data_IF_369676510018
#
_entry.id   IF_369676510018
#
_cell.length_a   1.000
_cell.length_b   1.000
_cell.length_c   1.000
_cell.angle_alpha   90.00
_cell.angle_beta   90.00
_cell.angle_gamma   90.00
#
_symmetry.space_group_name_H-M   'P 1'
#
loop_
_entity.id
_entity.type
_entity.pdbx_description
1 polymer ?
#
# COMPACT_ATOMS: atom_id res chain seq x y z
N UNK A 1 -1.07 18.05 -2.95
CA UNK A 1 -1.21 16.96 -1.76
C UNK A 1 -2.64 17.09 -1.40
N UNK A 2 -3.71 16.28 -1.75
CA UNK A 2 -4.49 16.05 -1.86
C UNK A 2 -5.70 15.83 -0.26
N UNK A 3 -4.79 14.99 0.60
CA UNK A 3 -5.52 14.99 2.22
C UNK A 3 -4.25 16.21 3.17
N UNK A 4 -3.51 16.91 3.10
CA UNK A 4 -2.77 17.74 3.53
C UNK A 4 -1.79 16.76 4.64
N UNK A 5 -1.66 15.66 4.49
CA UNK A 5 -1.14 14.74 5.36
C UNK A 5 -0.43 13.39 4.04
N UNK A 6 0.92 13.58 4.40
CA UNK A 6 1.47 11.57 4.07
C UNK A 6 0.02 10.62 4.08
N UNK A 7 -0.08 10.05 2.61
CA UNK A 7 -0.96 8.85 2.41
C UNK A 7 0.01 7.54 3.44
N UNK A 8 1.12 7.20 3.39
CA UNK A 8 1.77 6.63 4.73
C UNK A 8 2.86 7.54 5.52
N UNK A 9 2.44 7.45 6.54
CA UNK A 9 3.21 8.59 7.53
C UNK A 9 3.69 7.60 8.49
N UNK A 10 4.94 6.34 8.23
CA UNK A 10 5.53 5.43 8.83
C UNK A 10 6.60 6.13 9.79
N UNK A 11 7.12 5.74 10.61
CA UNK A 11 8.04 6.53 11.51
C UNK A 11 9.60 5.44 11.49
N UNK A 12 9.26 4.42 10.78
CA UNK A 12 11.11 3.88 10.51
C UNK A 12 10.30 2.93 9.07
N UNK A 13 11.29 2.04 8.59
CA UNK A 13 11.46 1.34 7.46
C UNK A 13 9.77 0.01 7.51
N UNK A 14 9.70 -0.47 8.76
CA UNK A 14 9.04 -1.21 8.69
C UNK A 14 7.56 -0.71 8.96
N UNK A 15 7.72 -0.04 9.67
CA UNK A 15 5.97 1.11 10.25
C UNK A 15 5.87 1.21 8.54
N UNK A 16 7.03 1.86 8.04
CA UNK A 16 5.92 2.69 6.12
C UNK A 16 5.60 1.19 5.53
N UNK A 17 6.37 0.14 5.89
CA UNK A 17 6.19 -0.98 5.02
C UNK A 17 4.67 -1.42 5.60
N UNK A 18 4.45 -1.86 7.13
CA UNK A 18 3.38 -2.44 7.56
C UNK A 18 1.91 -0.98 7.38
N UNK A 19 2.30 0.47 7.26
CA UNK A 19 1.00 1.08 6.58
C UNK A 19 0.43 0.81 4.82
N UNK A 20 1.69 0.67 4.31
CA UNK A 20 1.14 0.27 2.93
C UNK A 20 0.64 -0.70 2.88
N UNK A 21 1.20 -2.02 4.05
CA UNK A 21 0.69 -3.05 3.67
C UNK A 21 -1.05 -2.96 3.97
N UNK A 22 -1.41 -2.15 5.03
CA UNK A 22 -2.84 -2.02 5.84
C UNK A 22 -3.57 -1.80 4.96
N UNK A 23 -3.17 -1.12 3.68
CA UNK A 23 -4.18 -0.41 3.20
C UNK A 23 -4.09 -0.88 1.69
N UNK A 24 -3.18 -1.36 1.24
CA UNK A 24 -2.99 -2.32 0.21
C UNK A 24 -2.93 -3.66 -0.12
N UNK A 25 -3.02 -4.21 1.41
CA UNK A 25 -2.55 -5.54 1.31
C UNK A 25 -1.53 -5.96 1.17
N UNK A 26 -0.91 -7.36 2.16
CA UNK A 26 0.39 -7.79 2.20
C UNK A 26 0.66 -8.30 0.64
N UNK A 27 2.05 -7.97 -0.02
CA UNK A 27 2.30 -8.55 -1.64
C UNK A 27 2.15 -10.34 -1.33
N UNK A 28 1.49 -10.88 -2.40
CA UNK A 28 1.80 -12.20 -2.71
C UNK A 28 2.54 -12.23 -3.93
N UNK A 29 3.46 -13.70 -4.10
CA UNK A 29 3.61 -13.84 -5.37
C UNK A 29 2.86 -13.60 -7.07
N UNK A 30 1.71 -14.31 -6.36
CA UNK A 30 0.37 -13.60 -7.39
C UNK A 30 0.47 -12.27 -8.19
N UNK A 31 0.81 -11.51 -7.17
CA UNK A 31 0.50 -9.58 -7.16
C UNK A 31 2.08 -9.08 -7.36
N UNK A 32 3.20 -9.65 -6.87
CA UNK A 32 4.60 -9.30 -7.02
C UNK A 32 5.67 -10.78 -6.63
N UNK A 33 5.54 -11.07 -8.46
CA UNK A 33 6.56 -11.83 -8.85
C UNK A 33 7.63 -12.07 -8.10
N UNK A 34 8.06 -12.73 -7.49
CA UNK A 34 9.25 -12.58 -6.80
C UNK A 34 9.50 -12.11 -5.51
N UNK A 35 8.98 -11.19 -4.64
CA UNK A 35 8.61 -10.53 -3.63
C UNK A 35 9.07 -11.91 -2.54
N UNK A 36 8.85 -12.58 -2.41
CA UNK A 36 9.22 -13.20 -1.80
C UNK A 36 11.34 -13.48 -1.66
N UNK A 37 11.95 -13.26 -2.23
CA UNK A 37 13.42 -13.35 -2.67
C UNK A 37 14.02 -12.26 -2.51
N UNK A 38 13.15 -10.88 -1.88
CA UNK A 38 13.78 -9.68 -1.94
C UNK A 38 14.22 -9.66 -0.11
N UNK A 39 15.50 -9.00 0.12
CA UNK A 39 16.39 -9.27 0.96
C UNK A 39 15.86 -9.28 2.36
N UNK A 40 14.87 -8.02 2.39
CA UNK A 40 13.94 -7.54 3.50
C UNK A 40 12.64 -7.86 3.48
N UNK A 41 12.41 -8.97 2.80
CA UNK A 41 10.96 -9.92 3.36
C UNK A 41 10.96 -11.10 4.16
N UNK A 42 10.36 -10.41 4.76
CA UNK A 42 9.64 -11.80 5.98
C UNK A 42 8.43 -12.15 5.69
N UNK A 43 8.71 -13.74 6.00
CA UNK A 43 7.69 -14.70 5.67
C UNK A 43 6.47 -14.61 7.07
N UNK A 44 7.19 -14.16 8.08
CA UNK A 44 6.67 -13.48 9.35
C UNK A 44 5.61 -12.36 9.32
N UNK A 45 6.11 -11.47 8.02
CA UNK A 45 4.99 -10.25 7.99
C UNK A 45 3.68 -10.61 8.13
N UNK A 46 2.73 -10.24 9.19
CA UNK A 46 1.31 -10.15 9.17
C UNK A 46 0.36 -10.13 7.58
N UNK A 47 -0.35 -10.84 7.36
CA UNK A 47 -0.88 -10.80 5.75
C UNK A 47 -2.07 -10.04 6.18
N UNK A 48 -2.40 -8.85 5.51
CA UNK A 48 -3.46 -7.71 5.46
C UNK A 48 -3.88 -8.17 4.14
N UNK A 49 -5.55 -8.15 4.20
CA UNK A 49 -6.08 -7.86 2.56
C UNK A 49 -5.86 -6.18 2.27
N UNK A 50 -6.70 -6.36 0.86
CA UNK A 50 -6.48 -4.74 0.37
C UNK A 50 -7.59 -4.27 1.50
N UNK A 51 -7.55 -2.94 1.69
CA UNK A 51 -8.36 -2.05 2.31
C UNK A 51 -9.32 -0.76 2.00
N UNK A 52 -9.63 -0.76 0.72
CA UNK A 52 -10.49 0.20 -0.17
C UNK A 52 -10.98 1.35 0.80
N UNK A 53 -11.75 0.83 2.20
CA UNK A 53 -12.15 1.84 2.43
C UNK A 53 -11.00 2.75 3.52
N UNK A 54 -9.85 2.18 4.15
CA UNK A 54 -9.30 3.26 4.29
C UNK A 54 -7.99 3.81 3.48
N UNK A 55 -7.80 3.39 1.90
CA UNK A 55 -7.42 4.29 0.83
C UNK A 55 -8.30 5.30 0.22
N UNK A 56 -9.74 5.20 0.65
CA UNK A 56 -10.67 6.05 -0.14
C UNK A 56 -10.57 7.37 1.16
N UNK A 57 -10.86 6.68 2.66
CA UNK A 57 -10.22 7.45 3.94
C UNK A 57 -9.08 8.57 3.77
N UNK A 58 -7.98 7.77 3.54
CA UNK A 58 -6.83 8.10 3.50
C UNK A 58 -6.35 9.41 2.42
N UNK A 59 -7.35 8.96 1.05
CA UNK A 59 -7.40 10.11 0.04
C UNK A 59 -8.63 11.00 0.08
N UNK A 60 -9.38 11.46 1.16
CA UNK A 60 -10.09 12.07 1.21
C UNK A 60 -9.66 13.66 0.78
N UNK A 61 -10.52 14.73 0.17
CA UNK A 61 -11.54 14.85 -0.47
C UNK A 61 -11.50 14.04 -1.46
N UNK A 62 -10.21 13.46 -1.95
CA UNK A 62 -10.18 12.62 -3.60
C UNK A 62 -11.33 12.36 -4.50
N UNK A 63 -11.79 13.15 -5.76
CA UNK A 63 -12.68 12.04 -6.41
C UNK A 63 -12.90 10.29 -6.41
N UNK A 64 -13.48 10.02 -6.66
CA UNK A 64 -13.82 8.55 -6.90
C UNK A 64 -12.65 8.00 -8.51
N UNK A 65 -12.72 8.63 -9.33
CA UNK A 65 -11.53 8.44 -10.35
C UNK A 65 -10.00 8.78 -9.94
N UNK A 66 -10.01 9.50 -9.09
CA UNK A 66 -8.50 10.30 -8.51
C UNK A 66 -7.79 8.71 -7.99
N UNK A 67 -8.63 7.82 -6.84
CA UNK A 67 -8.98 6.67 -5.92
C UNK A 67 -8.51 6.16 -7.27
N UNK A 68 -9.51 5.59 -8.16
CA UNK A 68 -9.29 4.49 -9.18
C UNK A 68 -7.17 4.26 -9.81
N UNK A 69 -7.59 5.99 -10.40
CA UNK A 69 -5.87 6.14 -10.67
C UNK A 69 -4.98 5.89 -10.00
N UNK A 70 -5.30 6.13 -8.71
CA UNK A 70 -4.37 5.97 -7.63
C UNK A 70 -4.64 4.06 -7.33
N UNK A 71 -5.20 3.32 -7.64
CA UNK A 71 -4.86 2.16 -7.43
C UNK A 71 -3.97 1.41 -8.62
N UNK A 72 -4.06 2.23 -10.01
CA UNK A 72 -3.59 1.74 -11.24
C UNK A 72 -1.92 1.89 -10.97
N UNK A 73 -2.00 3.76 -10.39
CA UNK A 73 -0.22 4.04 -10.28
C UNK A 73 0.42 3.15 -9.00
N UNK A 74 -0.35 3.13 -8.00
CA UNK A 74 0.55 2.16 -6.75
C UNK A 74 0.67 0.36 -7.69
N UNK A 75 0.14 -0.38 -7.83
CA UNK A 75 0.35 -1.23 -8.43
C UNK A 75 1.35 -1.49 -9.72
N UNK A 76 1.07 -0.25 -10.16
CA UNK A 76 2.55 0.03 -11.22
C UNK A 76 4.10 0.22 -10.98
N UNK A 77 4.33 0.83 -9.57
CA UNK A 77 5.38 1.44 -9.41
C UNK A 77 5.81 0.68 -8.26
N UNK A 78 5.18 -0.30 -7.76
CA UNK A 78 5.66 -0.75 -6.20
C UNK A 78 6.04 -2.35 -7.11
N UNK A 79 5.86 -2.76 -8.23
CA UNK A 79 6.43 -3.50 -9.02
C UNK A 79 7.77 -3.85 -9.89
#
# INVERSE_FOLDING_TARGET
>A
MVAGIPLFAGDSEIDQLFRIFKILGTPTPEIWPGVEKLQDYKRSFPKWSFNERALVAATSPMSEDGVDLLKVITWHYFL
#
